data_IF_813484395725
#
_entry.id   IF_813484395725
#
_cell.length_a   1.000
_cell.length_b   1.000
_cell.length_c   1.000
_cell.angle_alpha   90.00
_cell.angle_beta   90.00
_cell.angle_gamma   90.00
#
_symmetry.space_group_name_H-M   'P 1'
#
loop_
_entity.id
_entity.type
_entity.pdbx_description
1 polymer ?
#
# COMPACT_ATOMS: atom_id res chain seq x y z
N UNK A 1 13.73 71.65 -8.83
CA UNK A 1 12.86 70.66 -8.24
C UNK A 1 13.40 69.43 -8.40
N UNK A 2 13.70 68.62 -7.49
CA UNK A 2 14.33 67.32 -7.62
C UNK A 2 13.09 66.43 -7.77
N UNK A 3 13.70 65.36 -8.79
CA UNK A 3 13.01 64.20 -9.15
C UNK A 3 13.84 63.18 -8.33
N UNK A 4 12.42 62.12 -7.65
CA UNK A 4 13.15 61.36 -6.53
C UNK A 4 12.63 60.20 -7.31
N UNK A 5 13.29 59.44 -8.52
CA UNK A 5 13.57 58.15 -8.92
C UNK A 5 13.20 57.05 -7.65
N UNK A 6 12.04 56.32 -7.91
CA UNK A 6 11.54 55.24 -6.54
C UNK A 6 11.71 54.05 -7.43
N UNK A 7 13.12 53.74 -6.94
CA UNK A 7 13.26 52.16 -7.69
C UNK A 7 12.30 51.02 -6.92
N UNK A 8 11.38 50.54 -7.69
CA UNK A 8 10.54 49.32 -6.44
C UNK A 8 11.28 47.90 -7.38
N UNK A 9 12.50 47.59 -6.32
CA UNK A 9 12.90 46.13 -6.55
C UNK A 9 11.68 45.20 -6.24
N UNK A 10 11.37 44.45 -7.69
CA UNK A 10 10.77 43.49 -7.96
C UNK A 10 11.56 41.79 -7.22
N UNK A 11 10.95 41.73 -6.26
CA UNK A 11 11.47 40.31 -5.64
C UNK A 11 10.81 39.52 -6.47
N UNK A 12 11.22 38.27 -7.48
CA UNK A 12 10.50 37.21 -8.03
C UNK A 12 10.98 36.13 -7.27
N UNK A 13 10.22 36.20 -5.91
CA UNK A 13 10.54 34.61 -5.28
C UNK A 13 10.07 33.57 -6.67
N UNK A 14 10.81 32.22 -6.82
CA UNK A 14 10.70 31.83 -8.01
C UNK A 14 9.65 30.56 -6.92
N UNK A 15 8.13 30.21 -7.02
CA UNK A 15 7.80 29.80 -6.78
C UNK A 15 8.32 27.97 -7.11
N UNK A 16 9.11 27.04 -6.35
CA UNK A 16 9.46 26.06 -6.89
C UNK A 16 8.11 25.11 -6.93
N UNK A 17 7.52 24.34 -7.47
CA UNK A 17 6.31 23.90 -7.23
C UNK A 17 6.35 22.47 -6.73
N UNK A 18 5.86 22.41 -5.26
CA UNK A 18 6.01 21.19 -4.75
C UNK A 18 5.72 20.14 -5.33
N UNK A 19 6.67 19.26 -5.66
CA UNK A 19 6.53 17.49 -6.86
C UNK A 19 5.17 17.22 -6.51
N UNK A 20 4.02 17.06 -6.80
CA UNK A 20 2.80 16.56 -6.40
C UNK A 20 3.05 14.93 -6.66
N UNK A 21 3.00 14.29 -5.13
CA UNK A 21 3.53 12.51 -5.25
C UNK A 21 1.89 12.26 -6.15
N UNK A 22 2.06 11.24 -6.67
CA UNK A 22 1.25 10.89 -7.66
C UNK A 22 1.13 9.47 -7.36
N UNK A 23 0.05 9.04 -7.96
CA UNK A 23 0.04 7.02 -7.70
C UNK A 23 1.47 6.33 -8.72
N UNK A 24 1.64 7.26 -9.37
CA UNK A 24 3.32 6.62 -10.32
C UNK A 24 3.97 6.59 -9.60
N UNK A 25 3.76 7.33 -8.37
CA UNK A 25 5.00 7.24 -7.75
C UNK A 25 5.42 5.63 -7.11
N UNK A 26 4.38 4.79 -7.31
CA UNK A 26 4.43 3.41 -6.49
C UNK A 26 4.89 2.48 -7.45
N UNK A 27 3.91 2.99 -9.06
CA UNK A 27 4.78 1.90 -9.87
C UNK A 27 5.94 1.04 -9.95
N UNK A 28 6.10 -0.30 -10.32
CA UNK A 28 7.19 -0.99 -10.37
C UNK A 28 6.68 -2.69 -9.71
N UNK A 29 8.31 -2.71 -9.72
CA UNK A 29 7.81 -4.84 -9.05
C UNK A 29 8.75 -4.73 -7.54
N UNK A 30 7.99 -5.14 -6.65
CA UNK A 30 9.09 -4.96 -5.03
C UNK A 30 8.50 -6.77 -4.91
N UNK A 31 9.93 -6.65 -3.80
CA UNK A 31 10.06 -7.85 -3.81
C UNK A 31 10.39 -7.94 -1.92
N UNK A 32 10.22 -8.89 -1.23
CA UNK A 32 10.08 -8.87 0.26
C UNK A 32 10.27 -10.12 0.66
N UNK A 33 11.09 -10.14 1.88
CA UNK A 33 10.19 -11.48 2.67
C UNK A 33 9.88 -10.77 4.65
N UNK A 34 9.38 -12.19 4.86
CA UNK A 34 8.54 -11.48 6.19
C UNK A 34 8.96 -12.60 6.87
N UNK A 35 7.87 -12.85 8.27
CA UNK A 35 7.97 -14.04 8.79
C UNK A 35 5.90 -14.39 9.23
N UNK A 36 5.80 -15.34 9.32
CA UNK A 36 3.89 -16.01 9.37
C UNK A 36 4.30 -17.14 10.86
N UNK A 37 3.07 -16.79 11.40
CA UNK A 37 2.62 -17.42 13.03
C UNK A 37 1.16 -17.96 12.33
N UNK A 38 1.27 -19.54 12.27
CA UNK A 38 0.15 -20.21 12.18
C UNK A 38 0.14 -20.79 13.37
N UNK A 39 -1.24 -21.16 14.41
CA UNK A 39 -1.87 -21.54 15.96
C UNK A 39 -2.79 -22.49 15.13
N UNK A 40 -2.45 -23.31 15.36
CA UNK A 40 -3.83 -24.41 14.70
C UNK A 40 -3.70 -24.98 16.14
N UNK A 41 -3.39 -26.77 15.95
CA UNK A 41 -3.17 -27.84 16.85
C UNK A 41 -1.73 -27.40 17.33
N UNK A 42 -0.90 -26.63 16.93
CA UNK A 42 0.08 -26.23 17.88
C UNK A 42 0.81 -24.61 17.22
N UNK A 43 1.94 -24.20 17.76
CA UNK A 43 2.35 -22.52 17.02
C UNK A 43 3.44 -23.26 16.51
N UNK A 44 3.13 -22.60 14.90
CA UNK A 44 4.21 -22.98 13.84
C UNK A 44 4.75 -21.31 13.53
N UNK A 45 6.10 -21.26 13.17
CA UNK A 45 6.31 -20.15 12.53
C UNK A 45 7.28 -20.42 11.55
N UNK A 46 7.25 -19.43 10.69
CA UNK A 46 8.25 -19.86 9.12
C UNK A 46 8.42 -18.40 8.53
N UNK A 47 8.94 -18.51 7.64
CA UNK A 47 9.94 -17.76 6.70
C UNK A 47 8.53 -17.43 5.41
N UNK A 48 8.73 -15.94 5.32
CA UNK A 48 7.38 -15.78 3.79
C UNK A 48 8.55 -15.24 2.87
N UNK A 49 7.82 -15.25 1.76
CA UNK A 49 8.41 -14.10 0.76
C UNK A 49 7.49 -13.97 -0.27
N UNK A 50 7.67 -12.35 -0.69
CA UNK A 50 6.41 -11.99 -1.22
C UNK A 50 7.01 -11.00 -2.83
N UNK A 51 6.04 -10.96 -3.38
CA UNK A 51 6.35 -10.36 -4.75
C UNK A 51 5.21 -9.51 -4.95
N UNK A 52 5.03 -8.15 -5.30
CA UNK A 52 4.33 -7.20 -6.06
C UNK A 52 4.73 -6.86 -7.01
N UNK A 53 3.59 -6.51 -7.79
CA UNK A 53 3.66 -5.98 -9.11
C UNK A 53 2.77 -4.69 -8.69
N UNK A 54 2.70 -3.40 -8.99
CA UNK A 54 2.02 -2.23 -9.18
C UNK A 54 2.42 -1.94 -10.31
N UNK A 55 0.84 -1.27 -10.90
CA UNK A 55 0.83 -0.88 -12.07
C UNK A 55 -0.12 0.36 -12.62
N UNK A 56 0.52 1.27 -13.17
CA UNK A 56 -0.93 2.21 -13.31
C UNK A 56 -1.70 1.98 -14.14
N UNK A 57 -3.15 2.08 -13.87
CA UNK A 57 -4.14 2.02 -15.26
C UNK A 57 -4.68 3.31 -15.86
N UNK A 58 -4.57 4.73 -15.36
CA UNK A 58 -4.08 5.89 -14.66
C UNK A 58 -4.24 6.64 -14.44
N UNK A 59 -4.45 7.61 -14.43
CA UNK A 59 -3.69 8.82 -13.00
C UNK A 59 -4.94 8.55 -11.92
N UNK A 60 -6.25 8.05 -12.09
CA UNK A 60 -6.54 8.05 -10.30
C UNK A 60 -6.40 6.34 -9.92
N UNK A 61 -6.10 5.43 -10.93
CA UNK A 61 -6.12 4.07 -10.75
C UNK A 61 -4.69 3.35 -10.76
N UNK A 62 -4.55 2.33 -9.65
CA UNK A 62 -3.53 1.48 -9.92
C UNK A 62 -4.02 0.40 -9.51
N UNK A 63 -3.56 -0.98 -9.87
CA UNK A 63 -3.71 -2.23 -9.66
C UNK A 63 -2.56 -3.09 -9.00
N UNK A 64 -2.93 -3.73 -7.98
CA UNK A 64 -1.54 -4.39 -6.98
C UNK A 64 -1.95 -5.98 -7.54
N UNK A 65 -1.17 -6.66 -8.00
CA UNK A 65 -0.83 -7.64 -8.07
C UNK A 65 0.41 -8.35 -7.12
N UNK A 66 -0.16 -9.29 -6.12
CA UNK A 66 0.79 -10.02 -5.16
C UNK A 66 0.74 -11.79 -4.75
N UNK A 67 1.97 -12.17 -4.54
CA UNK A 67 1.98 -13.41 -4.40
C UNK A 67 3.19 -13.53 -2.85
N UNK A 68 2.48 -14.06 -1.98
CA UNK A 68 3.39 -14.70 -0.48
C UNK A 68 3.57 -16.32 -0.93
N UNK A 69 4.85 -16.70 -0.95
CA UNK A 69 5.09 -18.45 -0.27
C UNK A 69 5.76 -18.51 0.85
N UNK A 70 5.32 -19.57 1.11
CA UNK A 70 5.47 -20.20 2.48
C UNK A 70 6.06 -21.78 2.38
N UNK A 71 6.81 -22.62 3.97
CA UNK A 71 7.08 -24.09 3.25
C UNK A 71 5.33 -24.23 3.31
N UNK A 72 4.53 -23.99 3.67
CA UNK A 72 3.02 -24.31 4.06
C UNK A 72 2.41 -23.83 2.47
N UNK A 73 2.82 -23.68 1.95
CA UNK A 73 1.99 -23.21 0.94
C UNK A 73 2.24 -21.59 0.62
N UNK A 74 1.51 -21.07 -0.98
CA UNK A 74 1.47 -19.76 -1.22
C UNK A 74 0.18 -19.03 -1.19
N UNK A 75 0.24 -18.04 -0.95
CA UNK A 75 -1.24 -17.10 -1.44
C UNK A 75 -0.69 -15.72 -2.08
N UNK A 76 -2.30 -15.99 -3.42
CA UNK A 76 -1.72 -14.52 -4.37
C UNK A 76 -3.05 -13.72 -3.89
N UNK A 77 -2.84 -12.42 -4.17
CA UNK A 77 -3.60 -11.10 -4.16
C UNK A 77 -3.65 -10.86 -4.88
N UNK A 78 -5.06 -9.78 -5.26
CA UNK A 78 -4.81 -8.61 -6.46
C UNK A 78 -6.07 -7.49 -5.93
N UNK A 79 -5.69 -6.30 -6.24
CA UNK A 79 -6.87 -5.56 -5.93
C UNK A 79 -6.14 -4.33 -6.57
N UNK A 80 -7.39 -3.54 -7.20
CA UNK A 80 -7.19 -2.29 -7.51
C UNK A 80 -7.67 -0.77 -6.60
N UNK A 81 -6.83 0.20 -6.39
CA UNK A 81 -7.23 1.14 -5.85
C UNK A 81 -7.70 2.18 -6.42
N UNK A 82 -8.30 2.85 -6.50
CA UNK A 82 -8.82 4.27 -7.14
C UNK A 82 -8.86 5.76 -5.87
N UNK A 83 -8.17 6.53 -6.53
CA UNK A 83 -7.97 7.88 -5.71
C UNK A 83 -9.83 8.34 -5.82
N UNK A 84 -10.29 8.76 -5.16
CA UNK A 84 -11.34 8.94 -5.34
C UNK A 84 -12.06 10.34 -4.57
N UNK A 85 -11.33 10.49 -3.77
CA UNK A 85 -10.86 12.51 -3.34
C UNK A 85 -10.03 13.08 -2.94
N UNK A 86 -9.49 14.28 -2.89
CA UNK A 86 -8.06 14.71 -2.30
C UNK A 86 -7.08 13.90 -1.75
N UNK A 87 -7.56 12.47 -1.27
CA UNK A 87 -6.95 11.70 -0.34
C UNK A 87 -7.79 10.15 0.41
N UNK A 88 -8.56 10.02 -0.42
CA UNK A 88 -9.61 9.30 -0.33
C UNK A 88 -9.53 8.20 -0.94
N UNK A 89 -8.73 6.60 -0.62
CA UNK A 89 -8.96 5.45 -1.68
C UNK A 89 -10.14 4.60 -1.45
N UNK A 90 -10.29 4.20 -2.80
CA UNK A 90 -11.38 3.03 -2.53
C UNK A 90 -10.63 2.20 -3.66
N UNK A 91 -10.74 1.04 -2.96
CA UNK A 91 -10.19 -0.23 -3.22
C UNK A 91 -11.49 -1.60 -3.65
N UNK A 92 -10.97 -2.23 -4.56
CA UNK A 92 -11.71 -3.59 -5.02
C UNK A 92 -10.49 -4.51 -5.17
N UNK A 93 -10.70 -5.86 -4.31
CA UNK A 93 -10.38 -6.83 -4.29
C UNK A 93 -10.66 -7.67 -5.70
N UNK A 94 -9.28 -7.77 -6.65
CA UNK A 94 -9.26 -8.71 -7.64
C UNK A 94 -9.66 -10.03 -7.66
N UNK A 95 -8.66 -10.61 -6.53
CA UNK A 95 -8.70 -12.06 -5.88
C UNK A 95 -9.80 -12.80 -6.43
N UNK A 96 -9.12 -14.20 -6.73
CA UNK A 96 -10.08 -14.74 -7.19
C UNK A 96 -10.49 -16.14 -6.08
N UNK A 97 -10.09 -15.65 -5.05
CA UNK A 97 -10.64 -16.60 -3.76
C UNK A 97 -11.71 -15.78 -3.16
N UNK A 98 -12.26 -16.20 -2.75
CA UNK A 98 -14.27 -15.75 -2.84
C UNK A 98 -14.10 -14.93 -0.85
N UNK A 99 -13.63 -13.53 -1.32
CA UNK A 99 -13.56 -12.65 0.01
C UNK A 99 -15.13 -12.19 -0.34
N UNK A 100 -15.47 -12.48 1.41
CA UNK A 100 -17.28 -12.39 1.73
C UNK A 100 -16.80 -11.83 2.13
N UNK A 101 -17.55 -10.52 2.22
CA UNK A 101 -17.93 -8.79 2.73
C UNK A 101 -16.43 -8.21 3.42
N UNK A 102 -15.93 -8.23 2.76
CA UNK A 102 -14.50 -7.43 3.13
C UNK A 102 -14.81 -6.19 2.50
N UNK A 103 -14.62 -4.60 3.72
CA UNK A 103 -14.44 -3.73 3.52
C UNK A 103 -13.08 -3.17 3.48
N UNK A 104 -12.78 -2.47 2.82
CA UNK A 104 -11.43 -1.69 3.00
C UNK A 104 -11.43 -0.35 2.41
N UNK A 105 -10.63 0.09 3.23
CA UNK A 105 -10.47 1.53 3.55
C UNK A 105 -8.97 1.85 3.20
N UNK A 106 -8.50 3.47 2.72
CA UNK A 106 -7.27 3.68 2.30
C UNK A 106 -7.09 5.45 2.17
N UNK A 107 -5.75 5.69 2.94
CA UNK A 107 -5.07 7.19 2.23
C UNK A 107 -4.59 7.33 1.66
N UNK A 108 -4.67 8.43 0.81
CA UNK A 108 -3.23 8.79 0.04
C UNK A 108 -2.76 10.37 0.38
N UNK A 109 -1.74 10.55 1.16
CA UNK A 109 -0.93 11.84 1.65
C UNK A 109 0.68 11.92 0.81
N UNK A 110 1.42 12.80 1.31
CA UNK A 110 2.34 13.50 1.31
C UNK A 110 3.16 12.05 2.07
N UNK A 111 2.92 11.19 2.97
CA UNK A 111 3.42 9.99 3.34
C UNK A 111 3.98 8.65 2.45
N UNK A 112 2.76 8.73 1.88
CA UNK A 112 2.70 7.65 1.10
C UNK A 112 0.95 7.04 1.01
N UNK A 113 0.58 5.81 0.75
CA UNK A 113 -0.49 4.67 0.29
C UNK A 113 -0.28 4.44 1.76
N UNK A 114 -1.49 4.05 2.08
CA UNK A 114 -1.70 3.31 3.64
C UNK A 114 -3.25 2.58 3.34
N UNK A 115 -3.57 1.63 3.35
CA UNK A 115 -4.78 0.89 2.95
C UNK A 115 -4.79 -0.33 4.33
N UNK A 116 -6.41 -0.30 5.23
CA UNK A 116 -6.55 -1.47 5.55
C UNK A 116 -7.92 -2.18 5.14
N UNK A 117 -7.82 -3.86 5.42
CA UNK A 117 -8.84 -4.13 4.69
C UNK A 117 -9.51 -5.31 5.79
N UNK A 118 -10.71 -5.23 6.24
CA UNK A 118 -11.52 -6.29 7.07
C UNK A 118 -12.38 -6.72 6.67
N UNK A 119 -12.73 -8.24 7.08
CA UNK A 119 -14.15 -8.68 6.83
C UNK A 119 -14.87 -7.89 7.95
N UNK A 120 -16.07 -8.01 7.76
CA UNK A 120 -17.08 -7.62 8.99
C UNK A 120 -17.11 -8.08 10.08
N UNK A 121 -16.96 -9.55 10.49
CA UNK A 121 -16.62 -10.10 11.39
C UNK A 121 -15.26 -10.19 12.27
N UNK A 122 -14.45 -9.25 11.30
CA UNK A 122 -13.04 -9.31 12.16
C UNK A 122 -12.23 -10.35 11.96
N UNK A 123 -12.90 -11.47 11.35
CA UNK A 123 -11.91 -12.45 11.19
C UNK A 123 -10.61 -11.78 10.43
N UNK A 124 -10.32 -11.50 9.11
CA UNK A 124 -9.39 -11.20 8.61
C UNK A 124 -8.75 -10.16 8.45
N UNK A 125 -7.70 -9.36 8.65
CA UNK A 125 -7.32 -8.19 8.98
C UNK A 125 -6.27 -8.07 7.83
N UNK A 126 -6.37 -6.86 7.05
CA UNK A 126 -5.10 -6.99 6.17
C UNK A 126 -4.65 -5.60 5.97
N UNK A 127 -3.26 -5.16 6.47
CA UNK A 127 -2.64 -3.60 6.06
C UNK A 127 -1.00 -3.67 5.29
N UNK A 128 -1.66 -2.43 4.49
CA UNK A 128 -0.48 -2.47 3.30
C UNK A 128 0.02 -1.01 3.45
N UNK A 129 1.13 -0.43 3.83
CA UNK A 129 1.88 0.79 3.89
C UNK A 129 2.59 0.70 2.71
N UNK A 130 2.62 2.15 1.79
CA UNK A 130 3.33 2.04 0.29
C UNK A 130 3.93 3.03 0.94
N UNK A 131 5.40 3.57 1.41
CA UNK A 131 5.79 4.89 1.84
C UNK A 131 6.27 5.44 -0.12
N UNK A 132 6.53 6.88 0.13
CA UNK A 132 7.01 7.23 -1.06
C UNK A 132 8.16 6.81 -1.07
N UNK A 133 9.16 6.95 -0.19
CA UNK A 133 10.54 6.09 0.05
C UNK A 133 10.46 5.32 1.09
N UNK A 134 11.76 4.15 1.25
CA UNK A 134 11.72 3.02 1.44
C UNK A 134 10.65 1.68 0.88
N UNK A 135 10.34 0.88 2.17
CA UNK A 135 10.03 -0.48 2.16
C UNK A 135 8.92 -0.32 2.27
N UNK A 136 7.88 -1.18 1.32
CA UNK A 136 6.63 -1.49 1.70
C UNK A 136 6.41 -2.26 2.84
N UNK A 137 5.30 -1.75 3.52
CA UNK A 137 5.01 -3.09 5.07
C UNK A 137 3.64 -3.59 4.82
N UNK A 138 3.77 -5.15 4.63
CA UNK A 138 2.34 -5.59 4.61
C UNK A 138 2.39 -6.56 6.03
N UNK A 139 1.16 -6.63 6.36
CA UNK A 139 0.65 -7.32 7.09
C UNK A 139 -0.56 -7.61 6.79
N UNK A 140 -0.83 -9.02 7.65
CA UNK A 140 -1.91 -9.81 7.95
C UNK A 140 -2.45 -10.58 8.92
N UNK A 141 -3.56 -10.39 9.26
CA UNK A 141 -4.43 -11.58 10.39
C UNK A 141 -5.84 -12.59 9.66
N UNK A 142 -5.72 -13.65 10.49
CA UNK A 142 -6.95 -13.93 9.79
C UNK A 142 -6.83 -15.00 11.17
N UNK A 143 -8.22 -14.88 11.74
CA UNK A 143 -8.45 -15.54 13.03
C UNK A 143 -9.73 -16.83 12.79
N UNK A 144 -9.98 -17.50 13.06
CA UNK A 144 -10.88 -18.61 13.15
C UNK A 144 -11.51 -19.04 14.36
N UNK A 145 -12.65 -19.88 14.75
CA UNK A 145 -12.75 -20.26 16.00
C UNK A 145 -11.67 -21.31 16.89
N UNK A 146 -10.80 -22.12 15.54
CA UNK A 146 -9.94 -22.79 15.89
C UNK A 146 -8.30 -22.64 15.46
N UNK A 147 -8.35 -21.46 14.50
CA UNK A 147 -7.25 -21.24 14.12
C UNK A 147 -6.65 -20.03 13.99
N UNK A 148 -5.52 -19.43 14.19
CA UNK A 148 -5.10 -18.18 13.58
C UNK A 148 -3.62 -18.04 12.80
N UNK A 149 -3.46 -17.33 11.79
CA UNK A 149 -2.61 -17.04 11.08
C UNK A 149 -2.01 -15.38 10.62
N UNK A 150 -1.05 -15.12 10.90
CA UNK A 150 -0.62 -13.79 10.99
C UNK A 150 0.36 -13.61 10.21
N UNK A 151 1.02 -12.77 9.12
CA UNK A 151 1.81 -12.41 8.58
C UNK A 151 2.78 -11.13 8.37
N UNK A 152 3.89 -10.94 8.63
CA UNK A 152 4.32 -10.04 8.58
C UNK A 152 5.08 -9.93 7.43
N UNK A 153 5.39 -8.73 6.73
CA UNK A 153 6.52 -8.81 5.20
C UNK A 153 6.69 -7.69 4.89
N UNK A 154 8.43 -7.01 4.92
CA UNK A 154 8.73 -5.86 4.16
C UNK A 154 9.21 -5.85 2.70
N UNK A 155 8.93 -5.50 1.91
CA UNK A 155 9.12 -5.46 0.62
C UNK A 155 9.76 -4.19 0.06
N UNK A 156 10.88 -4.35 -1.02
CA UNK A 156 12.02 -3.31 -1.25
C UNK A 156 11.78 -3.32 -2.89
N UNK A 157 11.53 -1.92 -3.17
CA UNK A 157 11.56 -1.83 -4.76
C UNK A 157 12.73 -2.78 -5.67
N UNK A 158 12.30 -3.10 -6.27
CA UNK A 158 13.52 -4.00 -7.86
C UNK A 158 13.83 -3.46 -8.90
N UNK A 159 14.60 -3.23 -8.21
CA UNK A 159 15.74 -1.97 -9.40
C UNK A 159 15.58 -2.99 -10.83
#
# INVERSE_FOLDING_TARGET
MRFLIVLSLFMTFSLVPAMAVGLEDFVGEWKGRGQYTRIDDGERKGKLTCRLKIKLRDSNRITIDGRCGAAIGAKDFAMQITLSGENTLSVLDLSKERVVNRKSTGRFDESGITLVSENEDGSHIFHLSLPIEGQIQMDTSEVTSNKSDTGQVLLKRRK
#
